data_IF_930187005174
#
_entry.id   IF_930187005174
#
_cell.length_a   1.000
_cell.length_b   1.000
_cell.length_c   1.000
_cell.angle_alpha   90.00
_cell.angle_beta   90.00
_cell.angle_gamma   90.00
#
_symmetry.space_group_name_H-M   'P 1'
#
loop_
_entity.id
_entity.type
_entity.pdbx_description
1 polymer ?
#
# COMPACT_ATOMS: atom_id res chain seq x y z
N UNK A 1 -27.79 -10.08 29.09
CA UNK A 1 -26.73 -10.42 27.85
C UNK A 1 -25.48 -10.84 27.93
N UNK A 2 -25.48 -12.24 27.50
CA UNK A 2 -24.15 -13.37 27.63
C UNK A 2 -23.26 -12.45 26.84
N UNK A 3 -22.12 -12.09 27.43
CA UNK A 3 -21.00 -11.43 27.18
C UNK A 3 -20.76 -12.62 25.83
N UNK A 4 -20.47 -12.30 24.42
CA UNK A 4 -19.48 -13.29 23.84
C UNK A 4 -18.45 -12.87 23.64
N UNK A 5 -17.31 -13.51 24.70
CA UNK A 5 -15.83 -14.02 24.42
C UNK A 5 -15.40 -14.04 23.04
N UNK A 6 -14.93 -13.05 22.72
CA UNK A 6 -14.12 -13.37 21.19
C UNK A 6 -13.00 -14.33 21.34
N UNK A 7 -13.27 -15.69 20.23
CA UNK A 7 -12.57 -16.97 20.53
C UNK A 7 -10.60 -16.27 20.55
N UNK A 8 -10.76 -15.98 19.42
CA UNK A 8 -9.45 -14.93 18.94
C UNK A 8 -8.93 -13.52 20.21
N UNK A 9 -9.19 -14.06 21.54
CA UNK A 9 -8.85 -12.46 22.27
C UNK A 9 -9.34 -11.01 21.95
N UNK A 10 -10.07 -10.78 20.84
CA UNK A 10 -9.90 -9.57 20.17
C UNK A 10 -9.71 -9.15 19.47
N UNK A 11 -8.05 -9.96 19.01
CA UNK A 11 -7.45 -9.36 17.87
C UNK A 11 -7.85 -10.00 16.68
N UNK A 12 -8.07 -8.95 15.37
CA UNK A 12 -7.91 -9.40 14.34
C UNK A 12 -6.68 -10.08 14.19
N UNK A 13 -5.97 -10.65 13.14
CA UNK A 13 -4.80 -10.60 12.46
C UNK A 13 -4.52 -9.60 11.57
N UNK A 14 -4.51 -8.51 12.18
CA UNK A 14 -4.17 -6.72 11.24
C UNK A 14 -3.01 -7.10 10.13
N UNK A 15 -2.19 -7.87 11.01
CA UNK A 15 -0.62 -8.05 9.91
C UNK A 15 -0.97 -8.43 8.71
N UNK A 16 -1.82 -9.65 8.42
CA UNK A 16 -2.17 -10.05 6.59
C UNK A 16 -2.67 -8.91 6.02
N UNK A 17 -4.13 -8.66 6.84
CA UNK A 17 -5.12 -7.69 6.34
C UNK A 17 -4.45 -6.28 5.51
N UNK A 18 -3.26 -5.88 6.81
CA UNK A 18 -2.65 -4.26 6.33
C UNK A 18 -1.81 -4.50 5.63
N UNK A 19 -0.97 -5.66 4.98
CA UNK A 19 -0.37 -5.91 4.13
C UNK A 19 -0.58 -5.53 2.29
N UNK A 20 -1.59 -6.27 2.64
CA UNK A 20 -2.42 -6.56 1.63
C UNK A 20 -3.32 -4.86 0.64
N UNK A 21 -3.49 -4.37 1.76
CA UNK A 21 -3.38 -3.28 1.66
C UNK A 21 -2.39 -2.25 1.46
N UNK A 22 -1.64 -2.23 1.78
CA UNK A 22 -0.02 -1.18 1.19
C UNK A 22 0.19 -1.79 0.28
N UNK A 23 0.44 -3.09 -0.29
CA UNK A 23 0.42 -3.31 -1.81
C UNK A 23 -0.60 -3.28 -2.87
N UNK A 24 -1.84 -2.95 -2.54
CA UNK A 24 -2.76 -2.61 -3.36
C UNK A 24 -2.61 -1.27 -3.63
N UNK A 25 -2.57 -0.39 -2.39
CA UNK A 25 -2.21 1.13 -2.79
C UNK A 25 -1.15 1.21 -3.42
N UNK A 26 -0.01 0.61 -3.01
CA UNK A 26 1.66 0.92 -3.66
C UNK A 26 1.61 0.46 -5.48
N UNK A 27 1.04 -0.78 -5.58
CA UNK A 27 0.78 -0.55 -7.33
C UNK A 27 -0.28 0.16 -7.48
N UNK A 28 -1.31 0.60 -7.10
CA UNK A 28 -2.24 1.78 -7.67
C UNK A 28 -1.54 3.69 -7.75
N UNK A 29 -0.30 3.47 -6.72
CA UNK A 29 0.54 4.79 -7.06
C UNK A 29 1.52 4.33 -8.10
N UNK A 30 1.98 3.57 -8.58
CA UNK A 30 2.71 3.00 -9.17
C UNK A 30 1.80 3.84 -10.38
N UNK A 31 0.90 2.95 -10.98
CA UNK A 31 0.39 3.05 -11.85
C UNK A 31 0.34 4.77 -12.30
N UNK A 32 -0.04 5.37 -11.20
CA UNK A 32 -0.58 6.63 -11.08
C UNK A 32 0.46 7.74 -11.78
N UNK A 33 1.59 7.23 -10.85
CA UNK A 33 2.85 7.72 -11.14
C UNK A 33 3.31 7.94 -12.47
N UNK A 34 3.16 6.21 -13.03
CA UNK A 34 3.51 6.01 -14.37
C UNK A 34 2.66 7.09 -15.97
N UNK A 35 1.45 6.93 -15.41
CA UNK A 35 0.39 7.50 -16.16
C UNK A 35 0.84 9.68 -16.36
N UNK A 36 1.08 9.69 -15.00
CA UNK A 36 1.35 11.29 -15.27
C UNK A 36 2.76 11.26 -15.78
N UNK A 37 3.69 10.59 -15.71
CA UNK A 37 5.49 10.82 -16.24
C UNK A 37 4.93 10.69 -17.95
N UNK A 38 4.16 9.93 -18.19
CA UNK A 38 4.15 9.35 -19.60
C UNK A 38 3.00 10.95 -20.26
N UNK A 39 2.22 11.35 -19.60
CA UNK A 39 1.16 12.36 -19.91
C UNK A 39 2.12 13.66 -19.79
N UNK A 40 3.12 14.20 -18.65
CA UNK A 40 4.58 15.32 -19.26
C UNK A 40 5.75 14.66 -20.13
N UNK A 41 5.49 13.61 -20.78
CA UNK A 41 6.25 12.99 -21.82
C UNK A 41 7.95 12.88 -20.90
N UNK A 42 8.08 13.08 -19.99
CA UNK A 42 8.94 12.87 -18.84
C UNK A 42 9.01 10.70 -18.70
N UNK A 43 10.05 10.28 -19.43
CA UNK A 43 9.85 9.19 -19.53
C UNK A 43 11.57 8.80 -19.39
N UNK A 44 11.96 7.89 -18.97
CA UNK A 44 13.28 7.05 -18.65
C UNK A 44 13.55 5.99 -17.64
N UNK A 45 14.49 4.99 -17.21
CA UNK A 45 14.85 4.63 -16.32
C UNK A 45 15.09 4.93 -14.57
N UNK A 46 15.26 6.53 -14.81
CA UNK A 46 15.09 7.05 -13.71
C UNK A 46 14.12 7.58 -13.22
N UNK A 47 13.07 8.09 -14.16
CA UNK A 47 11.59 8.23 -13.63
C UNK A 47 10.66 6.47 -13.26
N UNK A 48 11.32 5.91 -13.78
CA UNK A 48 10.81 4.51 -13.32
C UNK A 48 11.30 3.86 -12.23
N UNK A 49 12.67 4.41 -11.90
CA UNK A 49 13.05 4.06 -10.53
C UNK A 49 12.60 4.63 -9.71
N UNK A 50 12.37 6.15 -9.80
CA UNK A 50 11.70 7.01 -8.61
C UNK A 50 10.28 6.43 -8.52
N UNK A 51 9.29 5.94 -9.31
CA UNK A 51 7.83 5.58 -9.28
C UNK A 51 8.48 4.52 -8.43
N UNK A 52 8.98 3.60 -8.62
CA UNK A 52 9.06 2.21 -7.70
C UNK A 52 9.57 2.73 -6.36
N UNK A 53 10.78 3.34 -6.03
CA UNK A 53 10.70 3.84 -4.55
C UNK A 53 9.83 4.72 -3.82
N UNK A 54 9.09 5.49 -4.94
CA UNK A 54 7.69 6.19 -3.87
C UNK A 54 6.64 5.21 -3.95
N UNK A 55 6.31 4.96 -4.71
CA UNK A 55 5.13 3.31 -4.47
C UNK A 55 6.03 2.66 -3.45
N UNK A 56 6.97 2.23 -3.29
CA UNK A 56 7.40 0.92 -2.36
C UNK A 56 7.53 2.01 -1.30
N UNK A 57 7.62 2.92 -0.79
CA UNK A 57 7.55 3.50 0.36
C UNK A 57 6.28 3.92 1.26
N UNK A 58 5.03 4.57 -0.01
CA UNK A 58 3.63 4.37 0.32
C UNK A 58 3.19 3.20 0.86
N UNK A 59 3.41 2.25 0.67
CA UNK A 59 2.79 0.75 0.21
C UNK A 59 3.35 0.52 1.71
N UNK A 60 4.53 0.81 2.45
CA UNK A 60 5.49 0.23 3.32
C UNK A 60 4.67 1.12 4.43
N UNK A 61 4.54 2.70 4.10
CA UNK A 61 3.97 3.51 5.19
C UNK A 61 2.42 2.88 5.41
N UNK A 62 1.47 2.50 4.43
CA UNK A 62 -0.08 2.36 4.83
C UNK A 62 0.11 1.27 5.66
N UNK A 63 0.83 -0.13 5.05
CA UNK A 63 1.04 -1.10 6.12
C UNK A 63 1.24 -0.88 7.73
N UNK A 64 2.72 0.25 7.90
CA UNK A 64 2.73 0.26 9.09
C UNK A 64 1.86 1.27 9.97
N UNK A 65 0.97 2.34 8.76
CA UNK A 65 0.22 2.83 9.45
C UNK A 65 -1.37 2.07 10.03
N UNK A 66 -1.50 0.85 9.60
CA UNK A 66 -2.58 -0.17 10.32
C UNK A 66 -3.68 0.19 10.23
N UNK A 67 -4.20 1.17 9.14
CA UNK A 67 -5.63 1.27 8.54
C UNK A 67 -6.29 -0.01 7.92
#
# INVERSE_FOLDING_TARGET
MAAITPLDGGRIKKSRASFIGGIAVGIGVFVLWTAITRDLDVSGNGMTLLGIAVSLLVGLWIWRADL
#
